data_IF_586420157427
#
_entry.id   IF_586420157427
#
_cell.length_a   1.000
_cell.length_b   1.000
_cell.length_c   1.000
_cell.angle_alpha   90.00
_cell.angle_beta   90.00
_cell.angle_gamma   90.00
#
_symmetry.space_group_name_H-M   'P 1'
#
loop_
_entity.id
_entity.type
_entity.pdbx_description
1 polymer ?
#
# COMPACT_ATOMS: atom_id res chain seq x y z
N UNK A 1 -15.21 -2.38 -45.26
CA UNK A 1 -15.56 -0.78 -45.32
C UNK A 1 -14.32 -0.24 -45.16
N UNK A 2 -13.82 0.05 -46.51
CA UNK A 2 -12.29 0.75 -46.64
C UNK A 2 -12.64 2.06 -45.98
N UNK A 3 -11.53 1.95 -44.68
CA UNK A 3 -11.13 3.34 -44.33
C UNK A 3 -10.57 4.91 -45.32
N UNK A 4 -11.70 6.03 -45.53
CA UNK A 4 -11.41 7.05 -46.36
C UNK A 4 -10.33 7.31 -45.17
N UNK A 5 -8.97 7.48 -46.33
CA UNK A 5 -7.65 8.32 -45.84
C UNK A 5 -7.83 9.88 -46.08
N UNK A 6 -8.16 10.04 -44.72
CA UNK A 6 -7.92 11.90 -44.62
C UNK A 6 -6.89 12.24 -45.28
N UNK A 7 -6.98 13.78 -45.99
CA UNK A 7 -6.29 14.35 -47.06
C UNK A 7 -5.49 14.87 -45.56
N UNK A 8 -4.06 14.94 -46.44
CA UNK A 8 -3.01 15.18 -45.31
C UNK A 8 -2.93 17.03 -45.54
N UNK A 9 -3.37 17.84 -44.61
CA UNK A 9 -3.39 19.07 -44.39
C UNK A 9 -1.88 19.73 -43.84
N UNK A 10 -1.24 20.71 -44.90
CA UNK A 10 -0.08 20.96 -44.59
C UNK A 10 -0.29 22.86 -44.61
N UNK A 11 1.37 23.31 -43.53
CA UNK A 11 1.18 24.67 -44.00
C UNK A 11 2.38 25.32 -43.27
N UNK A 12 3.17 26.01 -43.70
CA UNK A 12 4.21 26.83 -43.32
C UNK A 12 4.28 27.48 -42.01
N UNK A 13 5.11 26.98 -40.70
CA UNK A 13 5.17 28.05 -40.19
C UNK A 13 6.31 28.14 -39.56
N UNK A 14 6.85 29.09 -39.48
CA UNK A 14 8.62 29.72 -39.14
C UNK A 14 9.47 28.49 -40.04
N UNK A 15 9.05 28.82 -41.35
CA UNK A 15 10.04 27.55 -42.43
C UNK A 15 9.84 26.21 -42.44
N UNK A 16 8.85 25.56 -41.61
CA UNK A 16 9.20 24.25 -41.42
C UNK A 16 7.65 24.07 -41.77
N UNK A 17 7.46 23.18 -42.94
CA UNK A 17 6.03 22.33 -43.35
C UNK A 17 5.87 21.38 -42.56
N UNK A 18 4.48 21.78 -41.56
CA UNK A 18 3.68 20.93 -40.63
C UNK A 18 2.76 20.92 -41.01
N UNK A 19 2.10 19.41 -40.98
CA UNK A 19 0.95 18.73 -40.87
C UNK A 19 0.28 18.73 -39.69
N UNK A 20 -0.63 20.22 -39.81
CA UNK A 20 -2.12 20.48 -39.62
C UNK A 20 -3.09 19.55 -38.70
N UNK A 21 -3.26 18.05 -39.59
CA UNK A 21 -4.23 17.35 -39.07
C UNK A 21 -3.17 15.87 -38.75
N UNK A 22 -2.00 16.44 -38.12
CA UNK A 22 -1.13 14.64 -37.94
C UNK A 22 -2.02 14.45 -36.41
N UNK A 23 -2.25 13.42 -36.66
CA UNK A 23 -2.95 12.39 -35.57
C UNK A 23 -1.71 12.03 -34.62
N UNK A 24 -2.18 11.14 -33.19
CA UNK A 24 -1.26 10.64 -32.23
C UNK A 24 -0.61 9.77 -32.89
N UNK A 25 -1.71 9.01 -33.37
CA UNK A 25 -1.04 7.23 -34.61
C UNK A 25 -0.13 7.50 -35.35
N UNK A 26 -0.01 8.57 -36.19
CA UNK A 26 0.88 8.89 -36.82
C UNK A 26 2.18 9.13 -36.32
N UNK A 27 2.53 9.60 -35.12
CA UNK A 27 3.78 9.73 -34.95
C UNK A 27 4.36 8.01 -34.82
N UNK A 28 5.79 8.77 -34.71
CA UNK A 28 6.78 7.66 -34.64
C UNK A 28 6.95 6.79 -33.20
N UNK A 29 7.21 5.60 -32.81
CA UNK A 29 7.03 4.84 -32.12
C UNK A 29 7.22 5.34 -30.73
N UNK A 30 8.70 5.61 -31.00
CA UNK A 30 9.42 6.52 -29.83
C UNK A 30 8.54 8.09 -29.36
N UNK A 31 8.68 8.42 -30.42
CA UNK A 31 7.78 9.72 -29.48
C UNK A 31 5.81 9.43 -29.42
N UNK A 32 5.41 8.27 -29.67
CA UNK A 32 4.40 8.01 -28.71
C UNK A 32 4.26 7.49 -27.31
N UNK A 33 5.71 6.67 -27.13
CA UNK A 33 6.11 6.21 -25.63
C UNK A 33 7.31 7.39 -24.85
N UNK A 34 7.32 8.62 -25.59
CA UNK A 34 7.80 9.34 -24.75
C UNK A 34 7.03 10.18 -24.55
N UNK A 35 5.79 10.68 -25.46
CA UNK A 35 4.26 11.38 -24.86
C UNK A 35 3.50 10.32 -23.80
N UNK A 36 3.40 9.04 -23.92
CA UNK A 36 2.73 8.11 -23.22
C UNK A 36 3.36 8.60 -21.58
N UNK A 37 4.60 8.44 -21.59
CA UNK A 37 5.17 8.69 -20.10
C UNK A 37 5.24 9.78 -19.50
N UNK A 38 5.65 10.75 -20.29
CA UNK A 38 5.21 12.36 -19.24
C UNK A 38 3.75 12.82 -19.21
N UNK A 39 2.36 11.96 -20.28
CA UNK A 39 1.30 12.02 -19.61
C UNK A 39 0.97 11.33 -18.37
N UNK A 40 1.92 10.25 -18.07
CA UNK A 40 1.60 9.76 -16.88
C UNK A 40 2.23 10.45 -15.82
N UNK A 41 3.83 10.91 -16.16
CA UNK A 41 4.20 11.22 -15.27
C UNK A 41 3.64 12.31 -14.42
N UNK A 42 2.83 13.21 -15.20
CA UNK A 42 2.69 14.71 -14.86
C UNK A 42 1.20 14.20 -14.04
N UNK A 43 0.41 13.13 -14.83
CA UNK A 43 -1.08 12.66 -13.76
C UNK A 43 -0.56 12.46 -12.47
N UNK A 44 0.96 11.26 -12.26
CA UNK A 44 1.16 10.58 -11.17
C UNK A 44 1.53 11.69 -9.86
N UNK A 45 1.85 12.55 -10.62
CA UNK A 45 3.39 13.96 -9.98
C UNK A 45 1.93 15.11 -9.12
N UNK A 46 0.69 15.15 -10.06
CA UNK A 46 0.09 16.02 -9.83
C UNK A 46 -0.94 15.01 -8.48
N UNK A 47 -1.49 13.88 -8.26
CA UNK A 47 -2.26 12.96 -7.48
C UNK A 47 -1.14 12.77 -6.17
N UNK A 48 0.08 12.76 -6.51
CA UNK A 48 0.99 12.56 -5.39
C UNK A 48 1.06 13.52 -4.43
N UNK A 49 0.94 14.78 -4.94
CA UNK A 49 1.24 16.22 -4.34
C UNK A 49 -0.11 16.63 -3.80
N UNK A 50 -1.08 16.36 -4.53
CA UNK A 50 -2.40 17.57 -4.01
C UNK A 50 -3.35 15.79 -3.53
N UNK A 51 -3.16 14.87 -3.35
CA UNK A 51 -3.76 13.78 -2.76
C UNK A 51 -5.13 13.45 -3.70
N UNK A 52 -5.56 14.14 -4.12
CA UNK A 52 -7.04 14.48 -4.63
C UNK A 52 -6.81 13.58 -6.67
N UNK A 53 -7.54 13.18 -6.94
CA UNK A 53 -7.77 13.10 -8.62
C UNK A 53 -7.87 14.79 -9.26
N UNK A 54 -7.29 14.38 -10.59
CA UNK A 54 -7.02 15.81 -11.09
C UNK A 54 -8.82 16.25 -12.02
N UNK A 55 -9.54 17.62 -10.95
CA UNK A 55 -10.55 17.81 -11.90
C UNK A 55 -9.92 18.59 -13.24
N UNK A 56 -11.32 19.98 -13.78
CA UNK A 56 -11.17 20.14 -15.21
C UNK A 56 -9.61 21.14 -15.32
N UNK A 57 -9.99 21.82 -14.12
CA UNK A 57 -8.66 22.93 -14.09
C UNK A 57 -7.40 22.19 -14.17
N UNK A 58 -7.24 21.49 -13.16
CA UNK A 58 -5.90 20.17 -13.31
C UNK A 58 -5.28 19.74 -14.41
N UNK A 59 -6.41 19.31 -15.03
CA UNK A 59 -6.42 18.76 -16.28
C UNK A 59 -5.78 19.06 -17.64
N UNK A 60 -6.24 20.82 -17.25
CA UNK A 60 -5.19 21.80 -18.26
C UNK A 60 -3.86 21.94 -17.86
N UNK A 61 -3.66 22.32 -16.60
CA UNK A 61 -2.21 22.13 -16.00
C UNK A 61 -1.21 20.85 -16.79
N UNK A 62 -1.88 19.75 -16.16
CA UNK A 62 -1.03 18.39 -16.86
C UNK A 62 -1.10 18.73 -18.41
N UNK A 63 -1.64 18.90 -18.81
CA UNK A 63 -1.76 18.81 -20.68
C UNK A 63 -0.77 19.98 -20.97
N UNK A 64 -0.82 20.82 -20.52
CA UNK A 64 0.44 22.12 -20.63
C UNK A 64 1.63 21.79 -20.25
N UNK A 65 1.95 21.10 -19.11
CA UNK A 65 3.25 20.70 -18.38
C UNK A 65 3.96 19.60 -19.62
N UNK A 66 2.71 19.00 -20.35
CA UNK A 66 2.95 17.86 -21.47
C UNK A 66 3.31 18.15 -22.50
N UNK A 67 2.41 19.43 -22.77
CA UNK A 67 2.66 20.23 -24.43
C UNK A 67 4.31 20.96 -24.27
N UNK A 68 4.38 21.61 -23.34
CA UNK A 68 6.08 22.30 -23.16
C UNK A 68 7.17 20.89 -22.74
N UNK A 69 7.24 19.72 -22.80
CA UNK A 69 7.94 18.51 -22.96
C UNK A 69 8.12 18.23 -24.23
N UNK A 70 6.94 18.29 -25.12
CA UNK A 70 6.66 17.97 -26.36
C UNK A 70 7.59 19.06 -27.22
N UNK A 71 7.44 19.88 -26.86
CA UNK A 71 7.87 21.12 -28.10
C UNK A 71 9.19 21.35 -27.31
N UNK A 72 9.74 21.08 -26.19
CA UNK A 72 11.38 21.07 -25.70
C UNK A 72 11.92 19.85 -26.28
N UNK A 73 11.30 18.81 -26.68
CA UNK A 73 11.60 17.18 -27.48
C UNK A 73 11.96 17.64 -29.28
N UNK A 74 11.02 18.78 -29.69
CA UNK A 74 10.86 19.47 -30.62
C UNK A 74 10.17 18.58 -31.80
N UNK A 75 9.26 17.96 -30.89
CA UNK A 75 8.35 17.19 -31.41
C UNK A 75 6.85 17.55 -32.22
N UNK A 76 6.63 17.54 -33.64
CA UNK A 76 5.61 17.97 -33.68
C UNK A 76 4.13 17.48 -33.28
N UNK A 77 3.11 17.46 -33.17
CA UNK A 77 1.65 17.63 -33.09
C UNK A 77 1.21 18.53 -32.68
N UNK A 78 -0.77 18.45 -33.19
CA UNK A 78 -1.26 19.67 -32.84
C UNK A 78 -1.93 19.87 -31.62
N UNK A 79 -1.95 20.51 -30.53
CA UNK A 79 -2.21 20.48 -29.21
C UNK A 79 -3.91 19.73 -28.82
N UNK A 80 -4.32 19.89 -29.45
CA UNK A 80 -6.03 19.12 -29.60
C UNK A 80 -5.83 17.76 -29.66
N UNK A 81 -4.50 17.12 -30.75
CA UNK A 81 -4.45 15.73 -30.29
C UNK A 81 -4.31 15.04 -28.81
N UNK A 82 -3.12 16.22 -28.05
CA UNK A 82 -2.76 15.66 -26.68
C UNK A 82 -4.06 15.70 -25.44
N UNK A 83 -4.62 16.95 -25.75
CA UNK A 83 -5.95 17.07 -25.30
C UNK A 83 -6.68 15.59 -25.08
N UNK A 84 -6.95 15.10 -26.86
CA UNK A 84 -7.96 13.99 -26.88
C UNK A 84 -7.17 12.91 -26.30
N UNK A 85 -6.11 12.49 -26.78
CA UNK A 85 -5.72 11.74 -25.83
C UNK A 85 -5.58 11.32 -24.36
N UNK A 86 -5.32 12.41 -23.57
CA UNK A 86 -5.69 12.53 -22.67
C UNK A 86 -6.55 11.97 -21.59
N UNK A 87 -7.61 12.68 -22.01
CA UNK A 87 -8.70 12.29 -21.43
C UNK A 87 -9.27 11.40 -21.86
N UNK A 88 -8.98 10.13 -23.17
CA UNK A 88 -9.47 8.99 -23.34
C UNK A 88 -8.61 8.15 -22.44
N UNK A 89 -7.22 8.59 -22.04
CA UNK A 89 -5.90 7.96 -21.31
C UNK A 89 -6.29 7.85 -19.61
N UNK A 90 -7.22 9.07 -18.87
CA UNK A 90 -7.12 9.42 -17.79
C UNK A 90 -7.71 8.19 -17.26
N UNK A 91 -8.93 6.87 -17.22
CA UNK A 91 -9.20 6.29 -16.80
C UNK A 91 -8.08 4.89 -16.47
N UNK A 92 -7.24 5.09 -17.38
CA UNK A 92 -6.52 4.20 -17.33
C UNK A 92 -5.05 4.48 -16.65
N UNK A 93 -4.59 5.88 -16.69
CA UNK A 93 -3.80 6.21 -15.74
C UNK A 93 -3.73 6.05 -14.16
N UNK A 94 -5.45 6.36 -14.00
CA UNK A 94 -5.78 6.19 -12.61
C UNK A 94 -5.30 4.37 -11.83
N UNK A 95 -5.79 3.61 -12.89
CA UNK A 95 -6.26 2.36 -12.83
C UNK A 95 -4.65 2.05 -13.13
N UNK A 96 -3.74 2.39 -13.44
CA UNK A 96 -2.12 2.29 -13.86
C UNK A 96 -1.37 2.52 -12.25
N UNK A 97 -1.91 3.73 -11.64
CA UNK A 97 -1.35 4.53 -10.34
C UNK A 97 -1.84 3.60 -9.04
N UNK A 98 -3.29 3.31 -9.39
CA UNK A 98 -3.33 1.96 -8.39
C UNK A 98 -3.05 1.31 -8.55
N UNK A 99 -2.96 0.31 -9.27
CA UNK A 99 -2.01 -1.04 -9.65
C UNK A 99 -0.75 -0.58 -8.56
N UNK A 100 -0.03 -0.21 -9.06
CA UNK A 100 1.62 0.31 -8.55
C UNK A 100 1.46 0.39 -7.14
N UNK A 101 0.43 1.33 -6.42
CA UNK A 101 0.48 1.84 -4.90
C UNK A 101 0.06 0.24 -4.52
N UNK A 102 -1.16 -0.49 -5.09
CA UNK A 102 -1.48 -1.48 -4.42
C UNK A 102 0.04 -2.61 -4.17
N UNK A 103 0.66 -2.77 -5.29
CA UNK A 103 1.84 -3.40 -5.58
C UNK A 103 2.98 -3.23 -4.08
N UNK A 104 3.32 -1.73 -4.41
CA UNK A 104 3.94 -1.59 -3.27
C UNK A 104 3.67 -1.62 -1.87
N UNK A 105 2.31 -1.62 -1.28
CA UNK A 105 1.64 -1.94 -0.49
C UNK A 105 1.53 -3.55 -0.08
N UNK A 106 1.22 -4.57 -1.01
CA UNK A 106 1.25 -5.80 -0.80
C UNK A 106 3.10 -6.53 -0.49
N UNK A 107 3.75 -5.70 -1.12
CA UNK A 107 5.21 -5.73 -0.72
C UNK A 107 5.56 -5.36 0.49
N UNK A 108 5.43 -4.39 1.04
CA UNK A 108 5.23 -3.70 2.32
C UNK A 108 5.19 -4.39 3.60
N UNK A 109 3.46 -5.43 3.01
CA UNK A 109 2.78 -5.72 4.18
C UNK A 109 3.56 -7.50 4.27
N UNK A 110 3.70 -7.42 3.41
CA UNK A 110 5.08 -9.31 3.28
C UNK A 110 6.62 -8.95 4.17
N UNK A 111 6.68 -7.90 3.92
CA UNK A 111 8.21 -7.79 4.90
C UNK A 111 7.90 -7.62 6.57
N UNK A 112 6.94 -6.76 6.74
CA UNK A 112 6.41 -6.90 8.01
C UNK A 112 5.65 -8.12 8.49
N UNK A 113 4.81 -8.93 7.87
CA UNK A 113 4.61 -10.45 7.86
C UNK A 113 5.69 -11.32 8.38
N UNK A 114 6.65 -10.94 7.24
CA UNK A 114 8.15 -11.98 7.47
C UNK A 114 8.63 -11.56 8.85
N UNK A 115 8.88 -9.98 9.02
CA UNK A 115 9.37 -9.82 10.97
C UNK A 115 9.15 -10.66 11.66
N UNK A 116 7.35 -10.40 11.68
CA UNK A 116 6.60 -11.33 12.83
C UNK A 116 7.04 -12.70 13.09
N UNK A 117 6.94 -13.64 11.76
CA UNK A 117 6.78 -14.60 11.14
C UNK A 117 7.84 -15.19 11.87
N UNK A 118 9.16 -14.62 11.63
CA UNK A 118 10.60 -15.28 11.64
C UNK A 118 10.56 -14.60 13.71
N UNK A 119 9.99 -14.46 14.37
CA UNK A 119 10.20 -14.46 15.84
C UNK A 119 9.61 -15.68 16.33
N UNK A 120 10.76 -15.68 17.63
CA UNK A 120 10.25 -17.33 18.31
C UNK A 120 9.39 -17.35 18.68
N UNK A 121 8.63 -15.97 19.24
CA UNK A 121 7.87 -16.38 20.35
C UNK A 121 6.57 -16.07 19.84
N UNK A 122 6.08 -16.27 20.31
CA UNK A 122 4.04 -16.13 20.25
C UNK A 122 3.70 -14.73 19.71
N UNK A 123 2.92 -14.68 18.87
CA UNK A 123 2.45 -13.53 18.64
C UNK A 123 1.03 -13.25 18.59
N UNK A 124 0.19 -13.10 18.74
CA UNK A 124 -1.39 -13.03 18.40
C UNK A 124 -1.73 -11.50 18.13
N UNK A 125 -2.46 -11.73 17.47
CA UNK A 125 -2.94 -10.08 17.02
C UNK A 125 -4.27 -10.31 16.85
N UNK A 126 -4.99 -9.14 17.54
CA UNK A 126 -6.29 -9.36 18.00
C UNK A 126 -7.26 -7.93 17.57
N UNK A 127 -8.00 -7.14 16.40
CA UNK A 127 -9.13 -6.42 16.38
C UNK A 127 -9.74 -5.82 18.23
N UNK A 128 -10.25 -5.04 17.95
CA UNK A 128 -10.99 -4.15 19.06
C UNK A 128 -12.37 -5.06 19.11
N UNK A 129 -13.03 -5.95 18.48
CA UNK A 129 -13.54 -7.12 18.86
C UNK A 129 -13.12 -8.56 19.24
N UNK A 130 -11.89 -8.25 19.78
CA UNK A 130 -11.22 -9.23 20.35
C UNK A 130 -11.05 -10.80 19.86
N UNK A 131 -11.47 -10.41 18.32
CA UNK A 131 -11.53 -11.44 16.84
C UNK A 131 -9.65 -11.33 16.82
N UNK A 132 -9.40 -12.67 17.27
CA UNK A 132 -7.71 -13.17 16.70
C UNK A 132 -7.66 -13.15 14.80
N UNK A 133 -7.16 -11.79 14.38
CA UNK A 133 -6.70 -11.89 12.97
C UNK A 133 -5.49 -12.73 12.66
N UNK A 134 -4.63 -12.74 13.30
CA UNK A 134 -3.33 -13.19 12.90
C UNK A 134 -2.72 -13.92 14.29
N UNK A 135 -1.78 -15.15 13.82
CA UNK A 135 -1.12 -15.80 14.33
C UNK A 135 0.10 -16.16 14.18
N UNK A 136 1.76 -15.88 14.51
CA UNK A 136 2.85 -16.47 13.48
C UNK A 136 2.91 -17.78 14.07
N UNK A 137 4.18 -18.35 13.55
CA UNK A 137 3.87 -20.00 13.02
C UNK A 137 4.69 -20.51 14.87
N UNK A 138 5.00 -19.36 15.62
CA UNK A 138 5.35 -19.71 16.76
C UNK A 138 4.09 -19.96 17.74
N UNK A 139 2.84 -18.78 17.32
CA UNK A 139 1.97 -18.79 18.11
C UNK A 139 0.75 -20.19 17.75
N UNK A 140 0.90 -20.08 16.34
CA UNK A 140 -0.08 -21.42 16.16
C UNK A 140 0.36 -22.83 16.84
N UNK A 141 2.02 -23.16 16.91
CA UNK A 141 2.19 -24.77 17.97
C UNK A 141 1.91 -24.45 19.35
N UNK A 142 2.52 -23.09 19.88
CA UNK A 142 1.88 -22.56 21.22
C UNK A 142 0.64 -23.17 20.95
N UNK A 143 -0.54 -22.82 20.87
CA UNK A 143 -1.70 -22.93 20.54
C UNK A 143 -2.43 -24.63 20.16
N UNK A 144 -1.37 -25.16 19.76
CA UNK A 144 -1.82 -26.35 18.97
C UNK A 144 -2.82 -27.33 19.65
N UNK A 145 -2.66 -27.40 20.45
CA UNK A 145 -3.64 -28.32 21.78
C UNK A 145 -4.84 -27.56 21.82
N UNK A 146 -5.03 -26.29 21.71
CA UNK A 146 -6.34 -25.66 21.19
C UNK A 146 -7.27 -24.95 19.69
N UNK A 147 -6.47 -25.84 19.04
CA UNK A 147 -6.97 -25.52 17.26
C UNK A 147 -5.92 -25.31 16.65
N UNK A 148 -4.71 -24.29 17.10
CA UNK A 148 -3.61 -23.73 16.41
C UNK A 148 -4.23 -22.60 15.48
N UNK A 149 -4.20 -22.98 14.05
CA UNK A 149 -4.33 -21.85 13.10
C UNK A 149 -5.82 -21.55 12.87
N UNK A 150 -6.87 -22.90 13.22
CA UNK A 150 -7.98 -22.29 13.33
C UNK A 150 -8.51 -21.59 14.41
N UNK A 151 -7.89 -21.20 15.13
CA UNK A 151 -8.28 -19.94 15.97
C UNK A 151 -8.58 -18.65 15.52
N UNK A 152 -7.76 -18.84 14.21
CA UNK A 152 -7.85 -17.32 12.92
C UNK A 152 -9.40 -16.94 13.12
N UNK A 153 -10.05 -16.13 13.48
CA UNK A 153 -11.34 -15.68 12.97
C UNK A 153 -12.48 -16.02 14.17
N UNK A 154 -11.20 -16.37 15.23
CA UNK A 154 -12.74 -16.59 16.50
C UNK A 154 -12.12 -15.82 17.49
N UNK A 155 -12.94 -15.75 18.19
CA UNK A 155 -12.75 -14.49 19.52
C UNK A 155 -12.02 -14.95 20.85
N UNK A 156 -10.73 -14.46 20.93
CA UNK A 156 -9.99 -14.67 21.66
C UNK A 156 -10.66 -14.88 23.06
N UNK A 157 -11.85 -14.41 23.29
CA UNK A 157 -12.72 -14.14 24.66
C UNK A 157 -13.27 -16.10 24.85
N UNK A 158 -13.32 -16.67 24.07
CA UNK A 158 -14.35 -18.04 23.85
C UNK A 158 -12.99 -18.97 24.70
N UNK A 159 -11.49 -18.79 24.96
CA UNK A 159 -10.50 -19.62 25.02
C UNK A 159 -10.03 -18.95 26.59
N UNK A 160 -11.03 -18.51 27.32
CA UNK A 160 -10.52 -17.46 28.51
C UNK A 160 -11.37 -17.82 29.29
N UNK A 161 -11.29 -17.85 30.84
CA UNK A 161 -12.49 -17.98 31.99
C UNK A 161 -12.73 -16.54 32.29
N UNK A 162 -13.56 -16.23 32.58
CA UNK A 162 -14.36 -15.04 32.96
C UNK A 162 -13.62 -13.94 33.36
N UNK A 163 -12.48 -14.07 34.53
CA UNK A 163 -11.86 -13.57 35.20
C UNK A 163 -10.64 -13.01 34.22
N UNK A 164 -10.14 -13.60 33.42
CA UNK A 164 -9.65 -13.57 32.28
C UNK A 164 -9.85 -12.40 31.09
N UNK A 165 -10.91 -12.74 30.46
CA UNK A 165 -11.96 -11.60 29.63
C UNK A 165 -11.74 -10.46 30.38
N UNK A 166 -12.44 -10.27 31.86
CA UNK A 166 -12.45 -8.94 32.29
C UNK A 166 -11.27 -8.50 32.48
N UNK A 167 -9.89 -8.91 32.76
CA UNK A 167 -8.87 -8.38 32.71
C UNK A 167 -8.22 -7.82 31.17
N UNK A 168 -8.82 -8.70 30.47
CA UNK A 168 -8.58 -8.24 28.85
C UNK A 168 -8.92 -6.95 28.33
N UNK A 169 -10.28 -7.02 28.69
CA UNK A 169 -10.99 -5.47 28.76
C UNK A 169 -10.51 -4.60 29.15
N UNK A 170 -10.25 -5.00 30.78
CA UNK A 170 -9.24 -3.83 31.11
C UNK A 170 -7.93 -3.34 30.89
N UNK A 171 -7.97 -4.16 30.11
CA UNK A 171 -6.36 -3.55 29.51
C UNK A 171 -7.07 -2.97 28.21
N UNK A 172 -7.51 -3.04 27.16
CA UNK A 172 -7.98 -2.59 25.86
C UNK A 172 -8.88 -1.24 26.15
N UNK A 173 -9.54 -0.84 27.34
CA UNK A 173 -10.46 0.16 28.16
C UNK A 173 -9.04 1.42 28.26
N UNK A 174 -8.35 0.68 29.27
CA UNK A 174 -7.01 1.13 29.46
C UNK A 174 -6.14 1.94 28.18
N UNK A 175 -5.94 1.00 27.22
CA UNK A 175 -5.55 1.48 25.93
C UNK A 175 -5.99 2.76 25.05
N UNK A 176 -7.38 2.31 25.47
CA UNK A 176 -8.27 3.30 24.92
C UNK A 176 -8.28 4.48 25.39
N UNK A 177 -8.62 4.64 26.71
CA UNK A 177 -8.06 6.01 27.75
C UNK A 177 -6.98 7.39 27.13
N UNK A 178 -5.82 6.20 26.83
CA UNK A 178 -4.77 7.63 26.59
C UNK A 178 -3.70 7.03 25.14
N UNK A 179 -3.30 7.66 24.27
CA UNK A 179 -2.81 7.42 23.03
C UNK A 179 -0.91 6.83 23.91
N UNK A 180 -0.36 7.16 25.28
CA UNK A 180 0.52 6.85 25.54
C UNK A 180 0.47 5.58 26.26
N UNK A 181 -0.67 5.12 26.43
CA UNK A 181 -0.94 3.60 27.02
C UNK A 181 -0.35 2.61 25.97
N UNK A 182 0.70 2.03 25.53
CA UNK A 182 1.06 1.09 24.41
C UNK A 182 1.38 -0.39 25.44
N UNK A 183 1.68 -0.58 26.51
CA UNK A 183 2.31 -2.01 26.88
C UNK A 183 1.37 -2.44 28.41
N UNK A 184 1.35 -3.90 28.38
CA UNK A 184 1.01 -3.67 30.04
C UNK A 184 1.81 -5.62 29.75
N UNK A 185 2.19 -5.61 31.02
CA UNK A 185 2.81 -6.87 31.00
C UNK A 185 1.67 -7.48 32.00
N UNK A 186 1.01 -8.98 31.77
CA UNK A 186 -0.10 -9.23 32.35
C UNK A 186 0.42 -10.70 32.93
N UNK A 187 0.75 -11.35 32.31
CA UNK A 187 1.38 -12.89 32.98
C UNK A 187 2.91 -13.47 33.05
N UNK A 188 3.24 -14.10 33.95
CA UNK A 188 4.33 -14.94 34.12
C UNK A 188 3.96 -16.04 33.83
N UNK A 189 4.48 -17.14 32.87
CA UNK A 189 4.42 -18.67 32.97
C UNK A 189 5.71 -19.16 33.53
N UNK A 190 5.69 -19.62 34.75
CA UNK A 190 6.74 -19.96 34.97
C UNK A 190 6.96 -21.44 34.64
N UNK A 191 6.19 -22.49 34.55
CA UNK A 191 6.51 -23.59 33.72
C UNK A 191 7.48 -23.55 32.68
N UNK A 192 7.33 -22.61 31.53
CA UNK A 192 8.02 -22.03 30.08
C UNK A 192 9.20 -21.02 30.53
N UNK A 193 8.79 -20.26 31.35
CA UNK A 193 9.83 -19.45 32.20
C UNK A 193 9.60 -18.27 31.50
N UNK A 194 8.74 -17.83 31.02
CA UNK A 194 8.23 -16.37 29.78
C UNK A 194 7.22 -15.71 30.34
N UNK A 195 6.99 -14.35 29.93
CA UNK A 195 6.63 -13.36 30.35
C UNK A 195 5.57 -13.32 29.08
N UNK A 196 4.46 -12.89 29.28
CA UNK A 196 3.29 -12.15 28.54
C UNK A 196 3.39 -11.21 28.37
N UNK A 197 2.68 -10.07 27.75
CA UNK A 197 2.78 -8.69 27.33
C UNK A 197 1.23 -8.76 26.34
N UNK A 198 0.54 -7.62 26.57
CA UNK A 198 -0.28 -7.37 26.08
C UNK A 198 -0.11 -5.69 25.34
N UNK A 199 0.09 -6.12 23.80
CA UNK A 199 0.48 -4.34 23.32
C UNK A 199 -0.74 -3.61 22.50
N UNK A 200 -0.48 -2.41 22.60
CA UNK A 200 -1.39 -2.04 21.64
C UNK A 200 -1.12 -1.63 19.99
N UNK A 201 -2.25 -1.58 19.28
CA UNK A 201 -1.74 -1.50 18.00
C UNK A 201 -2.46 -0.08 17.50
N UNK A 202 -1.96 0.92 17.13
CA UNK A 202 -2.55 2.21 16.54
C UNK A 202 -1.97 2.13 15.02
N UNK A 203 -2.87 3.21 14.92
CA UNK A 203 -2.76 4.06 13.16
C UNK A 203 -3.12 5.37 13.77
N UNK A 204 -2.24 6.65 13.10
CA UNK A 204 -2.19 7.53 13.24
C UNK A 204 -2.89 8.03 14.83
N UNK A 205 -2.38 7.41 15.69
CA UNK A 205 -2.97 7.66 17.10
C UNK A 205 -3.87 6.71 17.47
N UNK A 206 -4.44 6.69 16.82
CA UNK A 206 -6.35 5.57 16.68
C UNK A 206 -5.83 4.20 17.35
N UNK A 207 -6.34 3.52 18.34
CA UNK A 207 -6.61 2.46 18.79
C UNK A 207 -6.96 1.27 17.89
N UNK A 208 -6.39 0.59 16.87
CA UNK A 208 -6.76 -0.74 15.74
C UNK A 208 -6.87 -1.81 16.26
N UNK A 209 -6.71 -2.06 17.33
CA UNK A 209 -6.03 -3.41 17.96
C UNK A 209 -4.97 -3.69 19.07
N UNK A 210 -5.08 -4.93 19.09
CA UNK A 210 -3.67 -5.55 20.41
C UNK A 210 -3.28 -6.62 19.70
N UNK A 211 -2.17 -6.80 20.47
CA UNK A 211 -1.07 -8.06 20.05
C UNK A 211 -0.73 -8.68 21.17
N UNK A 212 -1.15 -9.94 21.71
CA UNK A 212 0.08 -10.46 22.98
C UNK A 212 1.47 -11.07 22.19
N UNK A 213 2.13 -10.74 22.84
CA UNK A 213 3.60 -10.96 22.75
C UNK A 213 4.43 -11.67 23.78
N UNK A 214 4.53 -12.73 23.52
CA UNK A 214 5.87 -13.80 24.86
C UNK A 214 7.21 -13.50 24.40
N UNK A 215 7.85 -13.20 25.72
CA UNK A 215 9.26 -13.38 25.93
C UNK A 215 9.48 -14.40 26.77
N UNK A 216 10.67 -14.86 26.21
CA UNK A 216 11.52 -15.96 27.48
C UNK A 216 12.42 -15.69 28.18
N UNK A 217 12.21 -15.68 29.33
CA UNK A 217 13.43 -14.88 30.23
C UNK A 217 14.90 -15.26 30.03
N UNK A 218 15.46 -16.63 29.59
CA UNK A 218 16.15 -17.56 29.14
C UNK A 218 16.36 -17.39 27.69
N UNK A 219 16.77 -16.66 26.77
CA UNK A 219 17.17 -16.50 25.42
C UNK A 219 18.35 -17.70 25.07
N UNK A 220 17.82 -18.29 24.61
CA UNK A 220 18.95 -19.56 23.62
C UNK A 220 20.22 -18.57 23.52
N UNK A 221 21.52 -18.82 23.68
CA UNK A 221 22.04 -18.33 22.93
C UNK A 221 22.53 -18.86 21.67
N UNK A 222 22.48 -18.00 20.76
CA UNK A 222 23.34 -18.19 19.47
C UNK A 222 24.49 -18.23 19.37
N UNK A 223 25.16 -19.14 19.08
CA UNK A 223 26.77 -18.84 18.43
C UNK A 223 27.01 -17.75 17.83
N UNK A 224 27.74 -17.03 17.56
CA UNK A 224 28.57 -15.73 17.21
C UNK A 224 28.20 -16.29 14.94
N UNK A 225 27.79 -15.68 14.52
CA UNK A 225 27.54 -16.33 12.60
C UNK A 225 27.86 -17.76 13.27
N UNK A 226 26.65 -18.64 14.20
CA UNK A 226 26.68 -20.14 13.39
C UNK A 226 25.65 -20.50 12.12
N UNK A 227 26.58 -20.37 11.54
CA UNK A 227 25.76 -20.91 9.75
C UNK A 227 25.36 -21.62 9.52
N UNK A 228 26.25 -22.83 10.19
CA UNK A 228 26.30 -24.76 9.90
C UNK A 228 25.12 -25.13 10.86
#
# INVERSE_FOLDING_TARGET
MAKSKKTKIHKKIDGQLLQMNKSFNNLKLMQKDKITAWVYEEYKKYVTENEKLPDSEADEHIIDAVLDKINEAQIWIPSGEIVSYYHRKKPHLQKRLDNEKNIKFKSYVSFYKSIVDQDRCAVVICNLNHEIIYMNPAAVLNYEKWGGEKLIGRSLMECHNQASRERIQQVVDWFIADENHNIVYTFHNKKQNKDVYMVALRDEGKLIGYYEKHEYRNTAKMKLYDLW
#
